data_IF_433338332948
#
_entry.id   IF_433338332948
#
_cell.length_a   1.000
_cell.length_b   1.000
_cell.length_c   1.000
_cell.angle_alpha   90.00
_cell.angle_beta   90.00
_cell.angle_gamma   90.00
#
_symmetry.space_group_name_H-M   'P 1'
#
loop_
_entity.id
_entity.type
_entity.pdbx_description
1 polymer ?
#
# COMPACT_ATOMS: atom_id res chain seq x y z
N UNK A 1 -11.08 -3.04 6.18
CA UNK A 1 -10.83 -2.30 7.69
C UNK A 1 -11.15 -2.63 8.70
N UNK A 2 -10.76 -2.41 9.79
CA UNK A 2 -10.26 -2.52 11.44
C UNK A 2 -11.54 -1.85 11.60
N UNK A 3 -12.35 -2.44 12.89
CA UNK A 3 -13.39 -1.71 13.55
C UNK A 3 -12.84 -0.41 14.21
N UNK A 4 -11.28 -0.41 14.88
CA UNK A 4 -10.67 0.95 15.11
C UNK A 4 -10.78 1.90 14.10
N UNK A 5 -10.73 1.28 13.18
CA UNK A 5 -10.46 2.40 11.60
C UNK A 5 -11.60 3.13 12.04
N UNK A 6 -12.63 1.98 11.41
CA UNK A 6 -14.15 2.67 11.60
C UNK A 6 -14.44 3.82 12.82
N UNK A 7 -14.17 3.34 13.67
CA UNK A 7 -14.92 3.98 15.32
C UNK A 7 -13.67 5.29 15.39
N UNK A 8 -12.58 4.99 14.96
CA UNK A 8 -11.68 6.36 14.73
C UNK A 8 -12.40 7.37 13.80
N UNK A 9 -12.64 6.69 12.40
CA UNK A 9 -13.25 7.73 11.58
C UNK A 9 -14.17 8.48 11.92
N UNK A 10 -15.05 7.74 12.44
CA UNK A 10 -16.88 8.30 13.19
C UNK A 10 -16.14 9.64 13.98
N UNK A 11 -15.38 8.98 15.26
CA UNK A 11 -14.72 10.03 16.03
C UNK A 11 -14.28 11.35 15.08
N UNK A 12 -13.84 11.44 13.94
CA UNK A 12 -13.04 12.53 13.47
C UNK A 12 -14.16 13.86 13.41
N UNK A 13 -13.37 15.06 13.19
CA UNK A 13 -14.47 16.62 12.88
C UNK A 13 -14.28 16.56 11.37
N UNK A 14 -13.14 16.35 11.24
CA UNK A 14 -12.47 16.81 9.55
C UNK A 14 -11.84 15.32 9.20
N UNK A 15 -12.06 14.60 7.95
CA UNK A 15 -11.49 13.51 7.07
C UNK A 15 -10.58 14.53 6.04
N UNK A 16 -9.15 14.17 5.87
CA UNK A 16 -7.88 14.13 5.09
C UNK A 16 -7.82 13.09 4.04
N UNK A 17 -8.32 13.67 3.37
CA UNK A 17 -8.33 12.68 1.38
C UNK A 17 -6.78 12.67 0.90
N UNK A 18 -6.36 11.91 0.48
CA UNK A 18 -4.36 12.08 -0.42
C UNK A 18 -4.69 12.11 -1.86
N UNK A 19 -5.50 12.68 -1.83
CA UNK A 19 -6.41 12.96 -3.64
C UNK A 19 -6.93 14.14 -4.00
N UNK A 20 -6.98 14.69 -5.37
CA UNK A 20 -7.64 15.93 -5.76
C UNK A 20 -8.69 16.03 -5.47
N UNK A 21 -9.74 14.82 -5.82
CA UNK A 21 -11.20 15.02 -5.04
C UNK A 21 -11.58 13.50 -4.41
N UNK A 22 -12.86 13.35 -3.60
CA UNK A 22 -13.14 12.17 -3.39
C UNK A 22 -13.33 11.08 -3.94
N UNK A 23 -13.33 11.18 -5.48
CA UNK A 23 -13.82 10.88 -6.65
C UNK A 23 -12.67 9.78 -6.83
N UNK A 24 -11.89 10.61 -6.60
CA UNK A 24 -10.12 9.82 -6.67
C UNK A 24 -9.51 9.14 -6.14
N UNK A 25 -10.04 9.21 -4.47
CA UNK A 25 -9.49 8.64 -3.43
C UNK A 25 -9.91 7.26 -3.13
N UNK A 26 -9.10 6.14 -3.61
CA UNK A 26 -9.49 4.79 -3.22
C UNK A 26 -9.91 4.48 -1.99
N UNK A 27 -8.93 5.59 -1.26
CA UNK A 27 -8.96 5.09 0.18
C UNK A 27 -10.81 5.09 0.92
N UNK A 28 -10.98 6.44 0.07
CA UNK A 28 -12.08 6.79 0.90
C UNK A 28 -13.46 5.99 -0.43
N UNK A 29 -13.13 5.39 -1.24
CA UNK A 29 -14.05 4.44 -1.84
C UNK A 29 -14.14 3.02 -1.12
N UNK A 30 -13.22 3.17 -0.29
CA UNK A 30 -13.16 1.40 0.41
C UNK A 30 -14.13 1.92 2.09
N UNK A 31 -13.66 3.28 2.12
CA UNK A 31 -14.48 3.41 3.37
C UNK A 31 -15.68 3.95 3.32
N UNK A 32 -16.44 4.52 2.08
CA UNK A 32 -17.63 4.74 2.04
C UNK A 32 -18.66 3.11 1.96
N UNK A 33 -17.85 1.99 1.38
CA UNK A 33 -18.94 0.87 1.67
C UNK A 33 -19.10 0.19 2.79
N UNK A 34 -18.54 0.91 3.65
CA UNK A 34 -18.78 0.21 5.20
C UNK A 34 -18.89 1.27 6.20
N UNK A 35 -19.00 2.50 5.85
CA UNK A 35 -19.39 3.77 6.58
C UNK A 35 -20.16 4.64 5.61
N UNK A 36 -21.14 4.60 5.01
CA UNK A 36 -21.76 5.80 3.91
C UNK A 36 -21.52 7.07 4.66
N UNK A 37 -21.55 7.45 5.71
CA UNK A 37 -21.93 8.48 6.22
C UNK A 37 -20.42 9.51 6.52
N UNK A 38 -19.46 8.77 5.94
CA UNK A 38 -18.65 9.59 5.65
C UNK A 38 -18.50 10.58 4.35
N UNK A 39 -19.70 10.22 3.53
CA UNK A 39 -20.33 11.43 2.85
C UNK A 39 -20.54 12.71 3.05
N UNK A 40 -21.54 12.77 4.37
CA UNK A 40 -21.89 13.89 5.38
C UNK A 40 -20.75 14.66 6.29
N UNK A 41 -19.63 13.98 6.09
CA UNK A 41 -18.57 14.69 7.14
C UNK A 41 -17.66 15.62 6.31
N UNK A 42 -17.22 16.49 6.85
CA UNK A 42 -16.09 17.37 6.46
C UNK A 42 -14.86 16.77 5.90
N UNK A 43 -14.76 17.14 4.38
CA UNK A 43 -13.54 16.36 3.78
C UNK A 43 -12.78 17.43 3.22
N UNK A 44 -11.34 17.38 3.80
CA UNK A 44 -10.33 18.10 2.90
C UNK A 44 -9.38 17.12 1.82
N UNK A 45 -9.40 17.55 0.50
CA UNK A 45 -8.91 17.32 -0.63
C UNK A 45 -7.37 17.23 -0.73
N UNK A 46 -6.06 16.61 -0.36
CA UNK A 46 -4.63 17.32 -0.23
C UNK A 46 -3.88 15.87 -1.06
N UNK A 47 -3.94 16.45 -2.83
CA UNK A 47 -2.75 15.84 -3.12
C UNK A 47 -1.52 15.70 -2.47
N UNK A 48 -0.98 14.52 -2.65
CA UNK A 48 0.24 14.18 -2.53
C UNK A 48 0.85 14.52 -3.83
N UNK A 49 1.91 14.59 -3.91
CA UNK A 49 2.54 15.23 -5.09
C UNK A 49 3.89 13.70 -5.76
N UNK A 50 4.15 13.24 -6.49
CA UNK A 50 4.81 12.78 -6.70
C UNK A 50 6.55 13.25 -7.18
N UNK A 51 7.38 13.70 -6.65
CA UNK A 51 8.37 14.22 -7.21
C UNK A 51 9.44 13.98 -6.53
N UNK A 52 10.31 13.63 -7.74
CA UNK A 52 11.35 12.68 -7.42
C UNK A 52 12.97 13.66 -6.27
N UNK A 53 12.63 15.00 -6.45
CA UNK A 53 13.50 16.05 -5.59
C UNK A 53 13.32 16.03 -4.09
N UNK A 54 13.99 15.58 -3.58
CA UNK A 54 13.83 15.59 -2.09
C UNK A 54 13.17 16.48 -1.23
N UNK A 55 13.98 18.14 -1.68
CA UNK A 55 13.52 19.54 -0.98
C UNK A 55 12.60 19.66 -1.80
N UNK A 56 11.95 19.73 -2.75
CA UNK A 56 10.52 20.24 -3.54
C UNK A 56 9.54 18.80 -2.37
N UNK A 57 9.48 17.82 -2.28
CA UNK A 57 8.75 16.90 -2.08
C UNK A 57 8.78 17.37 -0.29
N UNK A 58 9.65 17.24 0.55
CA UNK A 58 9.41 18.17 1.66
C UNK A 58 9.12 19.51 1.69
N UNK A 59 9.14 20.39 1.16
CA UNK A 59 8.53 21.67 0.73
C UNK A 59 7.25 21.42 0.40
N UNK A 60 6.75 20.50 0.01
CA UNK A 60 5.16 20.04 -0.68
C UNK A 60 4.56 19.32 0.76
N UNK A 61 5.27 18.54 1.53
CA UNK A 61 4.19 17.53 2.63
C UNK A 61 4.29 18.74 3.68
N UNK A 62 5.29 19.56 3.82
CA UNK A 62 5.30 21.08 5.23
C UNK A 62 4.16 21.65 4.93
N UNK A 63 3.70 22.03 3.33
CA UNK A 63 2.71 23.15 3.26
C UNK A 63 1.34 22.19 3.18
N UNK A 64 0.82 20.95 3.17
CA UNK A 64 0.27 19.80 3.31
C UNK A 64 -0.34 19.98 4.81
N UNK A 65 0.91 19.23 5.38
CA UNK A 65 0.79 19.99 7.35
C UNK A 65 0.24 20.58 7.91
N UNK A 66 1.31 22.12 6.94
CA UNK A 66 0.25 23.57 7.70
C UNK A 66 -1.33 23.48 7.15
N UNK A 67 -1.20 23.41 6.15
CA UNK A 67 -2.78 23.90 5.49
C UNK A 67 -3.56 22.03 7.19
N UNK A 68 -3.51 21.28 6.89
CA UNK A 68 -3.63 20.25 8.14
C UNK A 68 -3.53 21.39 9.86
N UNK A 69 -2.87 21.70 9.86
CA UNK A 69 -2.65 22.17 11.58
C UNK A 69 -3.37 23.10 11.34
N UNK A 70 -3.75 23.96 10.94
CA UNK A 70 -4.76 25.07 10.70
C UNK A 70 -6.24 24.76 11.47
N UNK A 71 -6.62 23.63 11.40
CA UNK A 71 -7.74 23.05 11.77
C UNK A 71 -7.49 21.86 13.23
N UNK A 72 -6.21 21.47 13.72
CA UNK A 72 -6.00 21.19 14.64
C UNK A 72 -5.67 22.26 15.87
N UNK A 73 -5.18 23.46 14.82
CA UNK A 73 -5.22 24.87 16.15
C UNK A 73 -6.85 25.11 16.87
N UNK A 74 -7.95 24.78 15.63
CA UNK A 74 -9.02 25.00 15.83
C UNK A 74 -9.56 23.64 16.86
N UNK A 75 -8.71 23.06 17.42
CA UNK A 75 -9.44 21.90 18.07
C UNK A 75 -9.91 21.04 17.65
N UNK A 76 -9.72 20.92 16.23
CA UNK A 76 -10.49 19.59 15.78
C UNK A 76 -10.09 18.53 15.83
N UNK A 77 -10.93 17.43 15.93
CA UNK A 77 -10.18 15.98 15.42
C UNK A 77 -9.82 15.64 14.34
N UNK A 78 -8.16 15.98 13.34
CA UNK A 78 -8.38 15.52 11.82
C UNK A 78 -8.30 14.19 11.70
N UNK A 79 -8.93 13.29 10.84
CA UNK A 79 -8.29 12.11 10.57
C UNK A 79 -7.75 12.01 9.11
N UNK A 80 -6.27 10.93 8.94
CA UNK A 80 -6.34 11.34 7.40
C UNK A 80 -6.21 9.80 6.72
N UNK A 81 -6.83 9.52 5.57
CA UNK A 81 -7.18 8.10 5.12
C UNK A 81 -6.20 7.71 4.59
N UNK A 82 -5.69 6.30 4.38
CA UNK A 82 -4.70 5.86 3.71
C UNK A 82 -5.28 4.62 3.01
N UNK A 83 -4.48 3.89 2.12
CA UNK A 83 -4.93 2.34 1.69
C UNK A 83 -3.74 1.71 2.43
N UNK A 84 -4.67 0.50 2.65
CA UNK A 84 -3.82 -0.38 3.43
C UNK A 84 -3.65 -0.01 4.93
N UNK A 85 -2.55 -0.21 5.73
CA UNK A 85 -1.95 -0.07 6.83
C UNK A 85 -0.47 1.09 6.20
N UNK A 86 -1.39 2.28 7.85
CA UNK A 86 -0.47 3.74 7.67
C UNK A 86 1.03 3.35 8.23
N UNK A 87 1.24 2.10 8.60
CA UNK A 87 2.83 1.49 9.06
C UNK A 87 3.70 1.07 7.44
N UNK A 88 2.66 1.38 6.37
CA UNK A 88 3.77 -0.16 5.23
C UNK A 88 3.26 1.42 4.11
N UNK A 89 4.81 1.61 4.22
CA UNK A 89 5.07 2.61 2.77
C UNK A 89 3.78 3.68 2.43
N UNK A 90 3.13 4.10 3.60
CA UNK A 90 2.34 5.20 3.45
C UNK A 90 3.01 6.52 3.63
N UNK A 91 2.48 7.68 2.96
CA UNK A 91 2.53 9.27 2.71
C UNK A 91 2.15 9.41 4.31
N UNK A 92 0.86 8.96 5.00
CA UNK A 92 0.58 9.28 6.24
C UNK A 92 1.91 9.44 7.19
N UNK A 93 2.79 8.73 6.89
CA UNK A 93 3.80 8.49 7.93
C UNK A 93 5.08 9.98 8.48
N UNK A 94 4.08 10.97 7.12
CA UNK A 94 5.09 12.01 6.96
C UNK A 94 4.43 13.04 7.58
N UNK A 95 3.05 13.38 7.30
CA UNK A 95 2.50 14.29 8.70
C UNK A 95 1.83 14.06 9.84
N UNK A 96 2.30 12.32 10.33
CA UNK A 96 2.78 11.86 11.42
C UNK A 96 3.58 12.48 12.09
N UNK A 97 4.95 12.58 11.27
CA UNK A 97 6.18 12.75 11.93
C UNK A 97 6.00 14.53 12.18
N UNK A 98 5.58 15.19 11.20
CA UNK A 98 5.14 17.00 11.70
C UNK A 98 4.62 17.12 12.82
N UNK A 99 3.13 16.47 12.80
CA UNK A 99 2.50 16.54 13.89
C UNK A 99 3.02 16.45 15.11
N UNK A 100 3.96 14.99 14.83
CA UNK A 100 4.51 14.74 16.58
C UNK A 100 5.70 15.92 16.72
N UNK A 101 6.25 16.53 15.52
CA UNK A 101 7.77 17.24 16.01
C UNK A 101 6.56 18.56 16.59
N UNK A 102 5.53 18.98 16.01
CA UNK A 102 4.82 20.44 16.23
C UNK A 102 3.67 20.08 17.93
N UNK A 103 4.40 19.00 18.27
CA UNK A 103 3.64 18.48 20.03
C UNK A 103 2.52 17.97 19.95
N UNK A 104 1.61 17.67 18.52
CA UNK A 104 0.33 17.29 18.78
C UNK A 104 0.16 16.07 19.08
N UNK A 105 -0.89 15.55 19.53
CA UNK A 105 -1.09 13.99 20.05
C UNK A 105 -1.58 13.23 18.29
N UNK A 106 -0.76 12.68 17.87
CA UNK A 106 -1.02 12.01 16.47
C UNK A 106 -0.74 10.28 17.13
N UNK A 107 -2.00 9.76 16.37
CA UNK A 107 -1.94 7.87 16.33
C UNK A 107 -1.98 7.47 15.19
N UNK A 108 -1.46 6.59 15.29
CA UNK A 108 -1.16 5.61 13.78
C UNK A 108 -2.63 4.81 13.93
N UNK A 109 -3.75 3.98 13.61
CA UNK A 109 -4.62 3.43 13.55
C UNK A 109 -3.85 2.55 12.86
N UNK A 110 -4.03 1.07 12.71
CA UNK A 110 -3.30 -0.16 12.00
C UNK A 110 -4.73 -0.39 11.33
N UNK A 111 -4.32 -0.77 9.57
CA UNK A 111 -5.38 -1.06 8.49
C UNK A 111 -4.97 -2.72 8.04
N UNK A 112 -5.20 -3.15 7.20
CA UNK A 112 -4.90 -3.95 6.66
C UNK A 112 -4.19 -4.29 5.10
N UNK A 113 -2.61 -4.53 5.77
CA UNK A 113 -1.83 -4.73 4.20
C UNK A 113 -2.35 -4.78 2.87
N UNK A 114 -1.94 -4.69 1.95
CA UNK A 114 -2.34 -4.92 0.62
C UNK A 114 -2.15 -6.23 0.51
N UNK A 115 -0.76 -6.82 0.93
CA UNK A 115 -0.28 -8.23 0.80
C UNK A 115 -1.07 -9.30 1.36
N UNK A 116 -1.40 -8.64 2.37
CA UNK A 116 -2.13 -9.75 3.14
C UNK A 116 -4.01 -9.94 2.82
N UNK A 117 -4.27 -8.80 2.42
CA UNK A 117 -5.44 -8.93 1.84
C UNK A 117 -5.60 -9.91 0.28
N UNK A 118 -4.29 -10.12 -0.61
CA UNK A 118 -4.26 -10.55 -1.58
C UNK A 118 -4.17 -12.37 -1.18
N UNK A 119 -3.19 -12.07 -0.07
CA UNK A 119 -3.01 -13.86 0.16
C UNK A 119 -4.26 -14.21 1.18
N UNK A 120 -5.34 -13.35 1.29
CA UNK A 120 -6.72 -13.81 1.53
C UNK A 120 -7.30 -14.55 0.07
N UNK A 121 -6.97 -13.33 -0.54
CA UNK A 121 -7.87 -13.37 -1.58
C UNK A 121 -7.54 -14.96 -2.26
N UNK A 122 -6.33 -15.32 -2.19
CA UNK A 122 -5.90 -16.57 -3.43
C UNK A 122 -5.70 -17.80 -2.38
N UNK A 123 -6.25 -17.12 -1.15
CA UNK A 123 -6.42 -18.76 -0.46
C UNK A 123 -4.97 -19.07 0.26
N UNK A 124 -3.81 -18.48 -0.16
CA UNK A 124 -2.55 -19.11 0.46
C UNK A 124 -2.17 -18.21 1.74
N UNK A 125 -1.19 -18.93 2.51
CA UNK A 125 -0.44 -18.72 3.28
C UNK A 125 1.20 -17.82 3.02
N UNK A 126 1.26 -16.43 3.17
CA UNK A 126 2.63 -15.72 3.11
C UNK A 126 4.31 -16.63 3.38
N UNK A 127 3.49 -16.93 4.88
CA UNK A 127 4.36 -17.53 5.67
C UNK A 127 4.33 -18.73 6.32
N UNK A 128 4.96 -20.03 6.61
CA UNK A 128 4.88 -21.26 7.41
C UNK A 128 5.94 -21.57 8.16
N UNK A 129 5.76 -21.97 9.36
CA UNK A 129 6.75 -21.89 10.48
C UNK A 129 8.26 -21.15 10.27
N UNK A 130 8.89 -21.24 9.86
CA UNK A 130 10.25 -20.49 9.62
C UNK A 130 10.54 -19.75 8.94
N UNK A 131 9.27 -19.71 7.29
CA UNK A 131 9.70 -19.11 6.01
C UNK A 131 10.05 -17.70 6.73
N UNK A 132 10.81 -17.24 5.77
CA UNK A 132 11.04 -15.74 5.92
C UNK A 132 10.08 -15.04 4.96
N UNK A 133 10.14 -13.81 4.59
CA UNK A 133 8.86 -12.57 4.11
C UNK A 133 9.78 -12.08 4.01
N UNK A 134 9.73 -11.35 2.61
CA UNK A 134 10.06 -9.81 2.37
C UNK A 134 9.29 -9.54 1.67
N UNK A 135 9.21 -8.16 2.29
CA UNK A 135 8.02 -7.04 1.27
C UNK A 135 8.93 -5.99 1.08
N UNK A 136 9.24 -6.11 -0.40
CA UNK A 136 10.25 -5.26 -1.42
C UNK A 136 9.28 -4.10 -1.98
N UNK A 137 9.09 -2.91 -1.71
CA UNK A 137 9.06 -1.72 -2.61
C UNK A 137 9.46 -2.00 -4.28
N UNK A 138 8.40 -1.23 -4.80
CA UNK A 138 8.70 -1.00 -6.26
C UNK A 138 10.09 -0.40 -6.34
N UNK A 139 10.48 0.38 -5.66
CA UNK A 139 12.09 1.35 -5.96
C UNK A 139 13.18 0.15 -5.53
N UNK A 140 12.91 -0.75 -4.87
CA UNK A 140 14.40 -1.73 -4.92
C UNK A 140 14.44 -2.16 -6.06
N UNK A 141 15.92 -2.73 -6.19
CA UNK A 141 16.47 -3.42 -6.77
C UNK A 141 15.66 -4.72 -7.09
N UNK A 142 15.11 -5.40 -8.22
CA UNK A 142 14.82 -6.63 -8.09
C UNK A 142 15.47 -7.96 -8.48
N UNK A 143 16.38 -7.22 -8.60
CA UNK A 143 17.80 -8.11 -8.90
C UNK A 143 18.35 -8.65 -7.92
N UNK A 144 19.07 -7.46 -6.74
CA UNK A 144 18.97 -8.10 -5.55
C UNK A 144 18.23 -8.86 -4.62
N UNK A 145 16.93 -8.82 -5.02
CA UNK A 145 15.88 -9.41 -4.02
C UNK A 145 15.91 -10.95 -4.46
N UNK A 146 16.13 -11.55 -5.73
CA UNK A 146 16.59 -12.73 -5.93
C UNK A 146 17.50 -13.72 -4.92
N UNK A 147 17.94 -13.35 -4.46
CA UNK A 147 18.49 -13.54 -3.24
C UNK A 147 17.97 -13.89 -1.78
N UNK A 148 17.03 -13.42 -1.74
CA UNK A 148 16.43 -13.56 -0.47
C UNK A 148 15.08 -15.39 -0.48
N UNK A 149 15.39 -15.70 0.74
CA UNK A 149 14.76 -17.15 0.54
C UNK A 149 13.15 -16.80 1.09
N UNK A 150 12.56 -17.51 1.11
CA UNK A 150 11.20 -17.81 1.09
C UNK A 150 10.27 -17.30 0.21
N UNK A 151 9.19 -16.52 1.28
CA UNK A 151 8.44 -15.44 0.67
C UNK A 151 8.30 -13.78 -0.18
N UNK A 152 8.34 -13.56 -1.21
CA UNK A 152 9.00 -11.96 -1.77
C UNK A 152 7.25 -11.43 -1.87
N UNK A 153 7.26 -10.44 -1.56
CA UNK A 153 6.10 -9.89 -1.56
C UNK A 153 5.90 -8.47 -2.51
N UNK A 154 6.13 -8.52 -3.79
CA UNK A 154 6.69 -6.82 -4.37
C UNK A 154 5.37 -5.86 -4.59
N UNK A 155 5.69 -4.87 -3.63
CA UNK A 155 4.57 -4.02 -3.48
C UNK A 155 4.92 -2.92 -4.46
N UNK A 156 3.19 -2.26 -5.05
CA UNK A 156 3.41 -1.00 -6.15
C UNK A 156 4.35 -1.53 -7.54
N UNK A 157 4.50 -2.24 -7.95
CA UNK A 157 5.29 -2.83 -8.99
C UNK A 157 4.81 -2.50 -10.07
N UNK A 158 3.37 -1.90 -10.58
CA UNK A 158 3.19 -1.68 -11.44
C UNK A 158 3.66 -0.71 -12.59
N UNK A 159 4.55 0.19 -12.21
CA UNK A 159 5.60 0.97 -12.88
C UNK A 159 7.01 0.06 -13.38
N UNK A 160 7.48 -0.71 -12.66
CA UNK A 160 8.54 -1.61 -13.03
C UNK A 160 7.79 -3.25 -13.08
N UNK A 161 7.04 -3.61 -13.62
CA UNK A 161 6.37 -5.14 -13.50
C UNK A 161 6.97 -5.71 -14.65
N UNK A 162 7.45 -4.45 -15.52
CA UNK A 162 7.76 -5.38 -17.06
C UNK A 162 9.41 -6.01 -16.44
N UNK A 163 9.93 -5.04 -15.92
CA UNK A 163 11.26 -5.27 -15.20
C UNK A 163 11.23 -6.29 -13.91
N UNK A 164 10.27 -6.77 -13.26
CA UNK A 164 9.81 -7.47 -12.46
C UNK A 164 9.60 -8.42 -13.02
N UNK A 165 8.82 -8.83 -14.08
CA UNK A 165 8.79 -10.48 -14.89
C UNK A 165 9.28 -10.53 -15.41
N UNK A 166 10.18 -10.12 -16.28
CA UNK A 166 12.01 -10.08 -17.14
C UNK A 166 13.18 -10.72 -16.04
N UNK A 167 12.85 -10.16 -15.07
CA UNK A 167 13.78 -10.62 -13.72
C UNK A 167 13.67 -12.29 -13.73
N UNK A 168 12.86 -12.07 -13.10
CA UNK A 168 11.45 -13.32 -12.84
C UNK A 168 12.05 -14.76 -13.69
N UNK A 169 11.25 -14.08 -14.72
CA UNK A 169 11.49 -15.13 -15.71
C UNK A 169 12.93 -15.65 -16.19
N UNK A 170 13.43 -14.91 -16.39
CA UNK A 170 14.95 -15.01 -16.39
C UNK A 170 15.92 -16.31 -15.34
N UNK A 171 15.58 -15.99 -14.43
CA UNK A 171 15.55 -16.68 -12.85
C UNK A 171 15.17 -17.88 -12.65
N UNK A 172 13.78 -18.26 -13.54
CA UNK A 172 13.55 -19.52 -13.94
C UNK A 172 14.13 -20.19 -14.76
N UNK A 173 14.92 -19.72 -15.69
CA UNK A 173 15.24 -20.68 -16.92
C UNK A 173 16.60 -21.55 -16.16
N UNK A 174 17.18 -21.01 -15.01
CA UNK A 174 18.47 -21.80 -13.87
C UNK A 174 17.96 -23.16 -13.88
N UNK A 175 18.22 -24.46 -14.62
CA UNK A 175 18.05 -25.76 -14.41
C UNK A 175 18.45 -26.53 -13.31
N UNK A 176 19.49 -25.67 -12.91
CA UNK A 176 20.34 -26.40 -11.61
C UNK A 176 19.46 -26.16 -10.48
N UNK A 177 18.50 -25.20 -10.50
CA UNK A 177 17.82 -24.43 -8.97
C UNK A 177 16.71 -25.71 -9.06
N UNK A 178 16.95 -25.80 -7.71
CA UNK A 178 16.07 -27.03 -6.73
C UNK A 178 14.81 -26.55 -6.40
N UNK A 179 14.51 -25.27 -6.64
CA UNK A 179 13.56 -24.28 -6.00
C UNK A 179 12.37 -24.18 -6.96
N UNK A 180 11.31 -24.52 -6.51
CA UNK A 180 10.27 -24.00 -7.45
C UNK A 180 9.19 -22.99 -6.76
N UNK A 181 9.16 -22.02 -7.91
CA UNK A 181 8.40 -20.69 -7.72
C UNK A 181 7.07 -20.50 -7.50
N UNK A 182 5.49 -20.64 -6.58
CA UNK A 182 4.46 -19.78 -7.15
C UNK A 182 4.71 -18.36 -7.27
N UNK A 183 3.73 -17.95 -8.45
CA UNK A 183 4.37 -16.26 -8.65
C UNK A 183 2.63 -16.24 -8.73
N UNK A 184 2.05 -15.59 -8.02
CA UNK A 184 0.75 -14.54 -8.03
C UNK A 184 0.47 -12.78 -7.79
N UNK A 185 -0.20 -12.59 -8.67
CA UNK A 185 -0.42 -10.96 -9.01
C UNK A 185 -1.97 -10.73 -8.78
N UNK A 186 -1.86 -9.89 -7.90
CA UNK A 186 -3.70 -8.99 -7.74
C UNK A 186 -3.42 -7.67 -7.90
N UNK A 187 -4.13 -7.03 -8.74
CA UNK A 187 -4.57 -5.73 -9.36
C UNK A 187 -5.63 -5.04 -9.00
N UNK A 188 -5.54 -4.19 -7.82
CA UNK A 188 -6.63 -3.79 -7.15
C UNK A 188 -7.88 -4.61 -6.39
N UNK A 189 -7.01 -5.54 -5.85
CA UNK A 189 -7.27 -6.25 -4.87
C UNK A 189 -8.85 -5.99 -4.00
N UNK A 190 -9.86 -6.24 -4.23
CA UNK A 190 -11.19 -5.86 -3.52
C UNK A 190 -11.97 -4.77 -3.80
N UNK A 191 -11.58 -4.58 -5.02
CA UNK A 191 -12.13 -3.34 -6.19
C UNK A 191 -12.93 -4.25 -6.92
N UNK A 192 -14.23 -3.40 -7.77
CA UNK A 192 -14.99 -3.95 -8.39
C UNK A 192 -13.77 -4.59 -10.21
N UNK A 193 -12.84 -3.42 -10.12
CA UNK A 193 -12.19 -4.04 -11.57
C UNK A 193 -10.87 -5.04 -10.88
N UNK A 194 -11.01 -5.42 -9.71
CA UNK A 194 -9.66 -6.45 -9.44
C UNK A 194 -9.70 -7.98 -10.58
N UNK A 195 -8.16 -8.07 -10.57
CA UNK A 195 -7.71 -8.73 -12.08
C UNK A 195 -6.72 -9.76 -10.72
N UNK A 196 -7.28 -11.32 -11.07
CA UNK A 196 -6.24 -12.01 -10.13
C UNK A 196 -5.30 -12.68 -11.77
N UNK A 197 -4.06 -13.21 -11.50
CA UNK A 197 -2.95 -13.55 -12.22
C UNK A 197 -2.60 -14.84 -11.53
N UNK A 198 -2.12 -15.81 -12.03
CA UNK A 198 -1.34 -16.94 -11.67
C UNK A 198 -0.39 -17.06 -12.99
N UNK A 199 1.01 -17.63 -12.12
CA UNK A 199 2.13 -17.33 -12.99
C UNK A 199 2.50 -15.99 -13.64
N UNK A 200 3.54 -16.02 -14.45
CA UNK A 200 4.26 -14.94 -15.13
C UNK A 200 3.27 -14.73 -16.47
N UNK A 201 2.91 -15.68 -17.09
CA UNK A 201 2.40 -15.26 -18.21
C UNK A 201 0.97 -14.65 -18.21
N UNK A 202 0.16 -15.04 -17.29
CA UNK A 202 -1.02 -13.91 -16.95
C UNK A 202 -0.39 -12.68 -16.10
N UNK A 203 0.69 -12.59 -15.68
CA UNK A 203 1.11 -10.84 -15.06
C UNK A 203 1.56 -9.83 -15.96
N UNK A 204 1.72 -10.55 -17.30
CA UNK A 204 2.22 -9.41 -18.34
C UNK A 204 1.21 -8.42 -18.83
N UNK A 205 -0.15 -9.35 -18.84
CA UNK A 205 -1.23 -8.09 -18.75
C UNK A 205 -1.80 -7.53 -17.81
N UNK A 206 -1.46 -7.69 -16.67
CA UNK A 206 -1.55 -6.76 -15.55
C UNK A 206 -1.05 -5.42 -15.77
N UNK A 207 -2.06 -4.76 -15.03
CA UNK A 207 -2.21 -2.68 -15.46
C UNK A 207 -2.70 -2.34 -14.26
N UNK A 208 -1.98 -1.20 -14.12
CA UNK A 208 -2.14 -0.27 -13.02
C UNK A 208 -1.25 -0.40 -12.26
N UNK A 209 -0.93 0.65 -11.20
CA UNK A 209 -0.32 1.51 -9.90
C UNK A 209 0.05 0.16 -8.61
N UNK A 210 -1.54 -0.01 -8.31
CA UNK A 210 -2.10 -0.93 -7.16
C UNK A 210 -2.20 -2.39 -7.71
N UNK A 211 -1.21 -2.82 -8.15
CA UNK A 211 -0.69 -4.34 -8.53
C UNK A 211 0.54 -4.73 -7.28
N UNK A 212 0.01 -5.96 -6.52
CA UNK A 212 0.95 -6.43 -5.90
C UNK A 212 1.06 -7.80 -6.18
N UNK A 213 2.43 -8.19 -6.26
CA UNK A 213 3.12 -9.73 -6.89
C UNK A 213 3.44 -10.74 -6.08
N UNK A 214 3.38 -11.69 -5.31
CA UNK A 214 3.87 -12.57 -4.70
C UNK A 214 4.48 -14.00 -4.80
N UNK A 215 5.78 -13.72 -5.03
CA UNK A 215 6.59 -14.99 -5.02
C UNK A 215 7.15 -15.72 -4.13
N UNK A 216 6.44 -17.07 -4.05
CA UNK A 216 6.30 -18.24 -2.91
C UNK A 216 7.49 -19.06 -3.71
N UNK A 217 8.00 -19.14 -2.74
CA UNK A 217 9.66 -20.51 -2.97
C UNK A 217 9.12 -22.20 -2.22
N UNK A 218 9.25 -22.99 -2.81
CA UNK A 218 9.18 -24.84 -2.47
C UNK A 218 10.30 -25.19 -2.67
N UNK A 219 11.02 -25.70 -1.31
CA UNK A 219 11.73 -26.37 -1.59
C UNK A 219 11.50 -27.70 -2.02
N UNK A 220 11.35 -28.58 -3.16
CA UNK A 220 11.44 -29.38 -4.04
C UNK A 220 12.25 -30.84 -2.70
N UNK A 221 11.55 -31.32 -1.80
CA UNK A 221 12.05 -32.51 -1.38
C UNK A 221 12.70 -33.98 -1.98
#
# INVERSE_FOLDING_TARGET
MTLQALETIRSCDLIVLPAVSKEECYAYRIVEQVCPEIADMPLLCMPFPMIKDAQKLELAHKRIYDAMEDYLRQGLRVGMLTIGDPGIYSTYMYMHRCAADAGWEARIVSGVPSFCAVAARLGISLGEKDEEIHIIPAAYDVRESLGFHGTRIYMKSGKKLEELLWVLRESMQDKESRVHQDIYGISNCGMENEQVYCGLDELEQAKGYLTTVIVKEHVVQ
#
